data_IF_411741067183
#
_entry.id   IF_411741067183
#
_cell.length_a   1.000
_cell.length_b   1.000
_cell.length_c   1.000
_cell.angle_alpha   90.00
_cell.angle_beta   90.00
_cell.angle_gamma   90.00
#
_symmetry.space_group_name_H-M   'P 1'
#
loop_
_entity.id
_entity.type
_entity.pdbx_description
1 polymer ?
#
# COMPACT_ATOMS: atom_id res chain seq x y z
N UNK A 1 4.14 -29.90 -7.43
CA UNK A 1 3.51 -28.98 -7.01
C UNK A 1 2.63 -28.12 -7.98
N UNK A 2 1.97 -27.84 -7.94
CA UNK A 2 0.63 -27.70 -9.32
C UNK A 2 1.26 -25.72 -9.02
N UNK A 3 0.58 -25.54 -10.41
CA UNK A 3 0.75 -23.99 -11.07
C UNK A 3 -0.24 -23.30 -11.75
N UNK A 4 -0.43 -22.67 -11.15
CA UNK A 4 -1.86 -21.65 -11.95
C UNK A 4 -1.49 -21.72 -13.04
N UNK A 5 -2.72 -21.88 -13.95
CA UNK A 5 -2.51 -21.88 -15.55
C UNK A 5 -2.84 -20.85 -15.79
N UNK A 6 -3.06 -19.69 -15.23
CA UNK A 6 -2.97 -18.12 -15.87
C UNK A 6 -1.64 -17.22 -15.77
N UNK A 7 -0.65 -17.75 -14.85
CA UNK A 7 0.16 -16.76 -14.35
C UNK A 7 1.59 -17.90 -14.08
N UNK A 8 0.97 -18.78 -13.82
CA UNK A 8 2.54 -20.04 -13.78
C UNK A 8 2.99 -19.94 -12.26
N UNK A 9 2.72 -19.28 -11.07
CA UNK A 9 3.44 -19.65 -10.37
C UNK A 9 2.88 -20.67 -9.43
N UNK A 10 3.42 -21.67 -8.38
CA UNK A 10 3.48 -22.98 -7.83
C UNK A 10 2.41 -22.32 -6.88
N UNK A 11 1.26 -23.28 -6.64
CA UNK A 11 0.16 -23.10 -5.92
C UNK A 11 0.61 -24.41 -5.06
N UNK A 12 -0.13 -24.67 -3.11
CA UNK A 12 0.27 -25.69 -2.79
C UNK A 12 -0.76 -26.47 -2.89
N UNK A 13 -1.02 -27.85 -3.09
CA UNK A 13 -1.92 -28.37 -3.44
C UNK A 13 -3.27 -28.15 -2.53
N UNK A 14 -3.47 -27.86 -1.46
CA UNK A 14 -4.15 -27.81 -0.17
C UNK A 14 -5.01 -26.39 -0.60
N UNK A 15 -4.93 -25.67 -2.08
CA UNK A 15 -5.72 -24.24 -1.77
C UNK A 15 -5.89 -24.52 -3.93
N UNK A 16 -7.09 -24.29 -3.56
CA UNK A 16 -7.75 -24.45 -5.44
C UNK A 16 -7.96 -23.19 -6.01
N UNK A 17 -7.06 -22.04 -5.51
CA UNK A 17 -7.21 -21.02 -6.18
C UNK A 17 -5.38 -20.14 -6.07
N UNK A 18 -5.34 -19.79 -7.25
CA UNK A 18 -3.74 -18.71 -7.16
C UNK A 18 -3.97 -17.81 -6.26
N UNK A 19 -3.96 -16.94 -5.20
CA UNK A 19 -3.67 -15.84 -5.11
C UNK A 19 -3.30 -14.70 -5.57
N UNK A 20 -2.34 -15.17 -6.42
CA UNK A 20 -1.48 -14.07 -7.41
C UNK A 20 -2.11 -13.72 -8.26
N UNK A 21 -3.76 -14.52 -9.38
CA UNK A 21 -4.08 -14.68 -9.93
C UNK A 21 -5.65 -14.11 -9.37
N UNK A 22 -6.20 -13.64 -8.73
CA UNK A 22 -7.33 -12.95 -7.88
C UNK A 22 -7.00 -11.66 -7.11
N UNK A 23 -5.80 -10.91 -7.73
CA UNK A 23 -5.48 -9.45 -6.71
C UNK A 23 -6.33 -8.87 -7.22
N UNK A 24 -7.75 -8.76 -6.89
CA UNK A 24 -8.28 -7.31 -6.96
C UNK A 24 -7.75 -6.31 -5.83
N UNK A 25 -6.44 -5.56 -6.51
CA UNK A 25 -5.71 -4.93 -5.50
C UNK A 25 -7.48 -3.43 -5.14
N UNK A 26 -6.88 -3.26 -4.01
CA UNK A 26 -7.88 -2.39 -3.51
C UNK A 26 -7.59 -0.80 -3.66
N UNK A 27 -6.12 -0.78 -3.91
CA UNK A 27 -5.15 0.62 -4.63
C UNK A 27 -5.07 0.73 -5.87
N UNK A 28 -4.48 1.59 -6.22
CA UNK A 28 -3.66 2.06 -7.83
C UNK A 28 -2.91 2.97 -7.12
N UNK A 29 -2.29 3.37 -8.19
CA UNK A 29 -0.95 4.35 -8.36
C UNK A 29 -1.29 5.42 -9.15
N UNK A 30 -1.54 6.71 -8.94
CA UNK A 30 -1.66 7.47 -9.04
C UNK A 30 -0.55 7.90 -10.55
N UNK A 31 -0.81 9.11 -11.48
CA UNK A 31 0.39 9.86 -12.12
C UNK A 31 1.13 10.30 -11.55
N UNK A 32 1.71 10.99 -10.25
CA UNK A 32 2.62 11.39 -8.98
C UNK A 32 3.35 10.52 -8.60
N UNK A 33 3.08 8.93 -8.81
CA UNK A 33 3.55 7.73 -8.36
C UNK A 33 3.46 7.06 -6.93
N UNK A 34 2.08 8.33 -5.54
CA UNK A 34 1.35 7.64 -4.73
C UNK A 34 0.35 6.82 -5.22
N UNK A 35 0.43 5.57 -4.07
CA UNK A 35 -1.11 4.83 -4.12
C UNK A 35 -2.18 5.05 -3.13
N UNK A 36 -3.13 5.07 -3.57
CA UNK A 36 -3.96 5.45 -3.48
C UNK A 36 -5.63 4.55 -3.67
N UNK A 37 -6.13 4.43 -2.19
CA UNK A 37 -7.31 3.99 -2.36
C UNK A 37 -8.13 4.10 -3.60
N UNK A 38 -8.87 3.11 -4.10
CA UNK A 38 -9.65 2.89 -5.40
C UNK A 38 -10.90 3.64 -4.98
N UNK A 39 -11.46 3.61 -3.40
CA UNK A 39 -12.75 3.70 -3.25
C UNK A 39 -12.70 5.41 -2.85
N UNK A 40 -11.78 6.10 -2.24
CA UNK A 40 -12.28 7.33 -1.25
C UNK A 40 -11.22 7.84 -1.85
N UNK A 41 -10.09 7.86 -2.80
CA UNK A 41 -9.17 8.62 -3.63
C UNK A 41 -7.93 8.93 -2.22
N UNK A 42 -8.24 8.32 -0.74
CA UNK A 42 -7.19 8.86 0.16
C UNK A 42 -5.76 8.30 -0.60
N UNK A 43 -4.94 8.83 0.26
CA UNK A 43 -3.57 8.63 -0.29
C UNK A 43 -2.92 7.26 1.00
N UNK A 44 -2.35 6.78 0.48
CA UNK A 44 -2.28 5.64 1.65
C UNK A 44 -1.41 5.64 2.53
N UNK A 45 0.25 6.06 2.08
CA UNK A 45 1.00 6.64 3.28
C UNK A 45 0.22 7.56 4.05
N UNK A 46 -1.05 8.29 4.28
CA UNK A 46 -1.53 9.26 4.87
C UNK A 46 -2.14 8.78 6.19
N UNK A 47 -2.62 7.29 5.65
CA UNK A 47 -3.65 6.25 6.48
C UNK A 47 -2.58 5.48 7.00
N UNK A 48 -1.54 4.78 6.53
CA UNK A 48 -0.69 4.32 7.24
C UNK A 48 0.10 5.23 8.26
N UNK A 49 0.35 5.95 8.27
CA UNK A 49 1.21 7.45 9.26
C UNK A 49 -0.11 7.57 10.30
N UNK A 50 -1.20 7.59 9.93
CA UNK A 50 -2.45 8.06 11.12
C UNK A 50 -2.51 6.85 11.64
N UNK A 51 -2.48 5.47 11.13
CA UNK A 51 -2.53 4.01 11.94
C UNK A 51 -1.50 3.72 12.82
N UNK A 52 -0.31 4.70 12.39
CA UNK A 52 0.97 4.45 13.12
C UNK A 52 0.93 4.87 14.44
N UNK A 53 0.30 6.12 14.30
CA UNK A 53 0.45 7.49 15.53
C UNK A 53 -1.07 6.54 16.12
N UNK A 54 -2.15 6.49 15.85
CA UNK A 54 -3.08 5.98 16.65
C UNK A 54 -4.14 7.41 16.86
N UNK A 55 -3.92 8.63 16.11
CA UNK A 55 -4.53 9.58 16.19
C UNK A 55 -4.67 9.57 14.28
N UNK A 56 -5.47 10.99 13.82
CA UNK A 56 -5.54 11.56 12.52
C UNK A 56 -4.38 12.20 12.48
N UNK A 57 -3.57 12.79 11.40
CA UNK A 57 -2.53 13.60 11.49
C UNK A 57 -3.56 14.76 11.02
N UNK A 58 -2.68 16.11 11.72
CA UNK A 58 -3.05 17.66 11.83
C UNK A 58 -2.90 18.38 10.13
N UNK A 59 -3.81 19.32 10.15
CA UNK A 59 -3.63 19.99 9.12
C UNK A 59 -2.51 20.07 8.24
N UNK A 60 -1.85 20.48 9.43
CA UNK A 60 -0.33 21.03 9.02
C UNK A 60 0.81 19.75 9.51
N UNK A 61 0.54 18.14 9.39
CA UNK A 61 1.50 17.45 9.04
C UNK A 61 1.23 17.43 7.80
N UNK A 62 2.96 17.09 7.38
CA UNK A 62 3.15 16.41 6.09
C UNK A 62 3.99 14.76 6.32
N UNK A 63 3.71 13.92 5.84
CA UNK A 63 4.41 12.31 5.51
C UNK A 63 5.34 12.49 4.75
N UNK A 64 6.69 12.26 5.14
CA UNK A 64 7.87 11.69 4.11
C UNK A 64 7.83 10.33 4.07
N UNK A 65 8.45 10.05 2.98
CA UNK A 65 9.37 8.24 2.47
C UNK A 65 10.56 8.58 2.95
N UNK A 66 11.18 7.70 3.53
CA UNK A 66 12.80 7.80 4.07
C UNK A 66 13.29 7.34 2.95
N UNK A 67 12.59 6.19 2.53
CA UNK A 67 13.63 5.57 1.25
C UNK A 67 13.50 6.56 -0.61
N UNK A 68 12.64 7.76 0.02
CA UNK A 68 12.55 8.52 -1.08
C UNK A 68 11.27 7.41 -2.70
N UNK A 69 10.69 6.31 -1.65
CA UNK A 69 9.77 5.65 -2.86
C UNK A 69 8.62 5.35 -2.47
N UNK A 70 7.93 6.24 -2.66
CA UNK A 70 6.43 6.74 -2.83
C UNK A 70 5.42 5.71 -2.98
N UNK A 71 5.70 4.39 -3.39
CA UNK A 71 4.95 2.79 -3.11
C UNK A 71 5.04 2.63 -2.14
N UNK A 72 6.44 2.43 -1.58
CA UNK A 72 6.57 2.02 -0.18
C UNK A 72 5.86 2.22 0.77
N UNK A 73 4.55 2.38 1.66
CA UNK A 73 3.77 2.34 2.24
C UNK A 73 3.72 2.03 3.63
N UNK A 74 5.27 1.18 4.05
CA UNK A 74 5.63 0.46 5.17
C UNK A 74 5.77 1.51 6.41
N UNK A 75 5.04 1.35 7.31
CA UNK A 75 5.13 2.14 8.60
C UNK A 75 6.44 3.07 8.73
N UNK A 76 7.65 1.79 8.88
CA UNK A 76 8.47 2.10 9.61
C UNK A 76 9.33 2.89 7.89
N UNK A 77 9.09 2.88 7.15
CA UNK A 77 9.54 3.93 5.97
C UNK A 77 8.77 5.48 5.78
N UNK A 78 7.77 5.32 6.95
CA UNK A 78 7.09 7.00 6.79
C UNK A 78 7.42 7.90 8.08
N UNK A 79 7.96 8.94 7.87
CA UNK A 79 8.07 9.79 9.08
C UNK A 79 6.68 11.59 8.60
N UNK A 80 6.35 11.51 9.78
CA UNK A 80 5.47 12.45 10.14
C UNK A 80 6.54 13.91 10.31
N UNK A 81 5.99 14.86 9.83
CA UNK A 81 6.90 16.41 10.39
C UNK A 81 5.94 17.32 10.33
N UNK A 82 5.79 18.09 11.62
CA UNK A 82 5.15 19.12 11.43
C UNK A 82 5.74 20.29 10.84
N UNK A 83 4.84 20.64 9.83
CA UNK A 83 5.08 22.04 8.99
C UNK A 83 5.81 22.94 9.37
N UNK A 84 7.10 23.46 8.31
CA UNK A 84 7.68 24.00 9.12
C UNK A 84 7.12 25.86 8.83
#
# INVERSE_FOLDING_TARGET
MEHCRRCGIGISSEYLFCYNCNRNSKTYKDGEGYVRFKDTNKPLHRYVAEKKLGRELEPQEVVHHKNRNKSDNKMDNLWVFKNQ
#
